data_IF_770821345019
#
_entry.id   IF_770821345019
#
_cell.length_a   1.000
_cell.length_b   1.000
_cell.length_c   1.000
_cell.angle_alpha   90.00
_cell.angle_beta   90.00
_cell.angle_gamma   90.00
#
_symmetry.space_group_name_H-M   'P 1'
#
loop_
_entity.id
_entity.type
_entity.pdbx_description
1 polymer ?
#
# COMPACT_ATOMS: atom_id res chain seq x y z
N UNK A 1 12.38 7.31 -41.07
CA UNK A 1 11.14 7.52 -41.18
C UNK A 1 10.91 8.40 -39.53
N UNK A 2 10.26 9.42 -39.23
CA UNK A 2 10.19 9.79 -37.89
C UNK A 2 8.86 9.65 -37.62
N UNK A 3 8.70 8.34 -37.06
CA UNK A 3 7.20 8.30 -36.24
C UNK A 3 6.27 9.20 -35.57
N UNK A 4 5.67 9.60 -35.74
CA UNK A 4 4.57 10.29 -35.27
C UNK A 4 4.15 9.91 -34.00
N UNK A 5 4.30 10.35 -32.22
CA UNK A 5 2.97 10.14 -31.75
C UNK A 5 1.93 10.58 -31.81
N UNK A 6 0.97 10.42 -32.66
CA UNK A 6 -0.59 10.57 -31.82
C UNK A 6 -0.64 11.09 -30.77
N UNK A 7 -0.93 11.77 -29.85
CA UNK A 7 -2.08 11.89 -29.05
C UNK A 7 -2.53 10.84 -28.58
N UNK A 8 -2.33 10.04 -27.74
CA UNK A 8 -3.37 8.82 -27.26
C UNK A 8 -4.71 9.36 -26.28
N UNK A 9 -6.23 9.38 -26.74
CA UNK A 9 -6.88 9.68 -26.44
C UNK A 9 -6.99 9.08 -25.06
N UNK A 10 -7.50 9.61 -23.68
CA UNK A 10 -7.39 9.08 -22.33
C UNK A 10 -8.13 7.86 -22.49
N UNK A 11 -9.41 7.78 -23.68
CA UNK A 11 -9.83 6.50 -23.41
C UNK A 11 -8.78 5.28 -24.35
N UNK A 12 -8.37 5.65 -24.82
CA UNK A 12 -7.48 4.99 -25.79
C UNK A 12 -6.56 4.35 -24.67
N UNK A 13 -5.49 5.47 -23.94
CA UNK A 13 -4.71 4.93 -22.82
C UNK A 13 -5.16 3.82 -22.09
N UNK A 14 -6.71 4.22 -21.21
CA UNK A 14 -7.46 3.28 -20.23
C UNK A 14 -7.32 2.11 -21.34
N UNK A 15 -8.03 1.94 -22.67
CA UNK A 15 -8.33 0.65 -23.32
C UNK A 15 -6.79 0.21 -23.62
N UNK A 16 -5.88 0.35 -23.69
CA UNK A 16 -4.35 -0.41 -24.13
C UNK A 16 -3.89 -0.57 -22.44
N UNK A 17 -4.57 0.07 -21.69
CA UNK A 17 -4.08 -0.66 -20.30
C UNK A 17 -4.40 -1.90 -19.90
N UNK A 18 -5.74 -1.60 -20.08
CA UNK A 18 -6.59 -3.35 -19.49
C UNK A 18 -7.05 -4.20 -20.28
N UNK A 19 -6.60 -3.74 -21.76
CA UNK A 19 -6.55 -4.79 -23.02
C UNK A 19 -5.51 -4.74 -23.87
N UNK A 20 -5.74 -5.95 -24.66
CA UNK A 20 -4.32 -6.11 -25.90
C UNK A 20 -5.21 -6.24 -27.63
N UNK A 21 -4.92 -5.53 -28.05
CA UNK A 21 -5.50 -5.86 -29.86
C UNK A 21 -5.38 -6.95 -30.02
N UNK A 22 -4.15 -7.82 -29.58
CA UNK A 22 -4.57 -9.06 -29.56
C UNK A 22 -3.82 -9.97 -28.75
N UNK A 23 -4.40 -10.90 -28.75
CA UNK A 23 -4.17 -11.74 -27.31
C UNK A 23 -3.16 -12.52 -27.40
N UNK A 24 -2.39 -12.59 -28.21
CA UNK A 24 -0.65 -13.31 -28.25
C UNK A 24 0.04 -12.44 -27.39
N UNK A 25 0.04 -11.10 -27.26
CA UNK A 25 0.36 -9.87 -27.31
C UNK A 25 0.29 -9.68 -25.44
N UNK A 26 -0.47 -10.08 -24.95
CA UNK A 26 -1.32 -10.69 -23.26
C UNK A 26 -0.19 -11.15 -22.37
N UNK A 27 0.78 -11.88 -22.87
CA UNK A 27 1.83 -12.78 -22.55
C UNK A 27 3.19 -12.21 -22.48
N UNK A 28 2.83 -10.53 -22.96
CA UNK A 28 3.95 -9.28 -22.94
C UNK A 28 4.66 -8.76 -22.11
N UNK A 29 5.90 -8.67 -21.65
CA UNK A 29 6.17 -8.19 -20.51
C UNK A 29 5.55 -6.49 -20.71
N UNK A 30 5.60 -5.91 -21.78
CA UNK A 30 4.65 -4.90 -22.00
C UNK A 30 3.31 -4.61 -21.44
N UNK A 31 2.41 -5.71 -21.50
CA UNK A 31 1.43 -6.00 -21.19
C UNK A 31 0.91 -6.05 -19.71
N UNK A 32 1.90 -6.19 -19.05
CA UNK A 32 1.83 -6.82 -17.55
C UNK A 32 0.23 -6.56 -17.20
N UNK A 33 -0.22 -5.53 -17.01
CA UNK A 33 -1.66 -5.00 -16.17
C UNK A 33 -2.87 -5.78 -17.20
N UNK A 34 -2.80 -5.96 -18.34
CA UNK A 34 -4.19 -6.56 -19.16
C UNK A 34 -3.47 -7.78 -19.04
N UNK A 35 -2.19 -8.25 -18.92
CA UNK A 35 -1.87 -10.06 -18.11
C UNK A 35 -3.18 -10.43 -16.96
N UNK A 36 -2.50 -9.27 -16.12
CA UNK A 36 -3.35 -9.13 -14.37
C UNK A 36 -4.68 -9.18 -14.64
N UNK A 37 -5.14 -8.67 -15.48
CA UNK A 37 -6.38 -7.85 -15.47
C UNK A 37 -7.18 -9.42 -15.87
N UNK A 38 -6.90 -10.20 -17.14
CA UNK A 38 -7.41 -11.10 -17.94
C UNK A 38 -7.03 -11.96 -16.89
N UNK A 39 -6.06 -12.21 -15.78
CA UNK A 39 -5.61 -13.68 -14.63
C UNK A 39 -6.80 -13.79 -13.97
N UNK A 40 -6.95 -12.31 -13.76
CA UNK A 40 -8.20 -12.28 -11.93
C UNK A 40 -9.55 -12.70 -13.06
N UNK A 41 -10.00 -12.03 -14.39
CA UNK A 41 -11.29 -12.27 -15.01
C UNK A 41 -11.03 -14.24 -15.24
N UNK A 42 -10.13 -15.03 -15.53
CA UNK A 42 -9.86 -15.73 -16.02
C UNK A 42 -9.96 -17.00 -14.66
N UNK A 43 -9.67 -16.03 -12.97
CA UNK A 43 -10.32 -17.17 -11.96
C UNK A 43 -11.27 -17.06 -11.58
N UNK A 44 -12.07 -15.87 -12.12
CA UNK A 44 -13.25 -15.65 -11.40
C UNK A 44 -14.25 -16.57 -12.33
N UNK A 45 -13.77 -16.43 -13.76
CA UNK A 45 -14.47 -18.03 -14.65
C UNK A 45 -13.81 -19.04 -14.18
N UNK A 46 -13.20 -19.84 -13.88
CA UNK A 46 -12.83 -21.09 -13.49
C UNK A 46 -13.41 -21.20 -12.01
N UNK A 47 -13.82 -20.16 -10.94
CA UNK A 47 -14.71 -20.45 -9.75
C UNK A 47 -16.31 -20.55 -10.41
N UNK A 48 -16.64 -19.61 -11.17
CA UNK A 48 -17.68 -20.14 -11.97
C UNK A 48 -18.04 -21.39 -12.49
N UNK A 49 -17.07 -21.79 -12.84
CA UNK A 49 -17.35 -23.41 -13.75
C UNK A 49 -17.08 -24.92 -12.83
N UNK A 50 -17.05 -23.97 -11.66
CA UNK A 50 -16.09 -25.31 -10.23
C UNK A 50 -15.56 -26.51 -10.59
N UNK A 51 -16.56 -27.80 -10.10
CA UNK A 51 -16.04 -28.66 -10.91
C UNK A 51 -15.17 -29.12 -12.27
N UNK A 52 -15.85 -28.17 -13.00
CA UNK A 52 -14.94 -29.14 -14.08
C UNK A 52 -14.03 -27.64 -14.62
N UNK A 53 -13.35 -27.02 -13.43
CA UNK A 53 -12.04 -26.33 -13.90
C UNK A 53 -10.95 -26.89 -12.72
N UNK A 54 -11.09 -28.03 -11.69
CA UNK A 54 -10.33 -28.46 -11.16
C UNK A 54 -8.92 -29.55 -11.89
N UNK A 55 -9.10 -29.59 -13.17
CA UNK A 55 -7.90 -30.06 -13.82
C UNK A 55 -6.82 -28.67 -13.95
N UNK A 56 -7.50 -27.68 -14.41
CA UNK A 56 -6.62 -26.59 -14.80
C UNK A 56 -6.14 -25.76 -13.49
N UNK A 57 -6.84 -25.77 -12.33
CA UNK A 57 -6.80 -25.04 -11.04
C UNK A 57 -5.40 -26.09 -10.60
N UNK A 58 -5.40 -27.67 -10.59
CA UNK A 58 -4.52 -28.07 -10.09
C UNK A 58 -3.09 -28.25 -10.77
N UNK A 59 -3.08 -28.07 -12.35
CA UNK A 59 -2.06 -27.67 -12.50
C UNK A 59 -1.61 -26.11 -12.56
N UNK A 60 -1.89 -25.11 -12.64
CA UNK A 60 -1.72 -23.69 -12.31
C UNK A 60 -0.72 -23.85 -10.69
N UNK A 61 -1.65 -24.58 -10.03
CA UNK A 61 -0.74 -24.70 -8.52
C UNK A 61 0.08 -25.26 -8.54
N UNK A 62 0.53 -26.41 -9.80
CA UNK A 62 1.46 -27.26 -9.61
C UNK A 62 2.36 -26.37 -10.55
N UNK A 63 1.86 -25.51 -11.26
CA UNK A 63 3.34 -24.51 -12.20
C UNK A 63 3.80 -23.84 -11.06
N UNK A 64 2.57 -22.77 -9.90
CA UNK A 64 3.11 -21.73 -9.06
C UNK A 64 4.52 -22.95 -8.14
N UNK A 65 3.88 -23.41 -7.72
CA UNK A 65 4.80 -24.07 -6.63
C UNK A 65 6.34 -24.58 -8.02
N UNK A 66 5.78 -24.89 -9.23
CA UNK A 66 7.47 -24.96 -9.46
C UNK A 66 8.24 -24.23 -9.53
N UNK A 67 7.36 -22.47 -10.12
CA UNK A 67 8.11 -21.24 -10.09
C UNK A 67 8.59 -21.26 -9.10
N UNK A 68 8.16 -21.36 -7.69
CA UNK A 68 8.86 -21.13 -6.53
C UNK A 68 10.13 -21.54 -6.10
N UNK A 69 9.74 -22.58 -6.60
CA UNK A 69 11.43 -23.73 -6.31
C UNK A 69 12.51 -23.20 -7.34
N UNK A 70 12.11 -22.85 -8.88
CA UNK A 70 12.94 -22.36 -9.99
C UNK A 70 13.74 -21.25 -9.28
N UNK A 71 12.41 -19.85 -8.73
CA UNK A 71 13.22 -18.70 -7.78
C UNK A 71 13.65 -19.56 -6.53
N UNK A 72 13.88 -20.57 -5.72
CA UNK A 72 14.85 -20.58 -4.71
C UNK A 72 15.97 -21.15 -5.44
N UNK A 73 16.15 -22.13 -6.63
CA UNK A 73 17.73 -21.94 -7.19
C UNK A 73 18.25 -20.77 -7.31
N UNK A 74 17.35 -19.60 -8.19
CA UNK A 74 17.96 -18.55 -8.66
C UNK A 74 18.43 -17.71 -7.42
N UNK A 75 17.66 -17.52 -6.37
CA UNK A 75 17.78 -17.16 -4.84
C UNK A 75 19.66 -17.33 -4.48
N UNK A 76 19.87 -18.50 -4.68
CA UNK A 76 21.18 -19.17 -4.07
C UNK A 76 22.08 -18.38 -4.36
N UNK A 77 21.89 -17.92 -6.04
CA UNK A 77 23.30 -17.73 -7.06
C UNK A 77 23.19 -16.33 -6.84
N UNK A 78 22.09 -15.28 -6.50
CA UNK A 78 21.83 -13.70 -6.25
C UNK A 78 22.60 -13.21 -5.35
N UNK A 79 23.07 -13.94 -4.21
CA UNK A 79 23.95 -13.01 -3.74
C UNK A 79 24.85 -12.34 -4.39
N UNK A 80 25.94 -13.31 -5.10
CA UNK A 80 26.76 -12.74 -5.93
C UNK A 80 26.63 -11.58 -7.23
N UNK A 81 25.60 -11.86 -7.51
CA UNK A 81 25.16 -11.04 -8.83
C UNK A 81 24.54 -9.76 -8.58
N UNK A 82 23.70 -10.00 -7.45
CA UNK A 82 23.41 -8.37 -6.68
C UNK A 82 24.39 -7.67 -6.06
N UNK A 83 25.31 -8.49 -5.55
CA UNK A 83 26.65 -8.03 -4.67
C UNK A 83 27.49 -6.98 -5.73
N UNK A 84 28.11 -8.00 -6.85
CA UNK A 84 29.11 -7.34 -8.01
C UNK A 84 27.63 -6.03 -8.68
N UNK A 85 26.31 -5.83 -8.63
CA UNK A 85 25.14 -5.09 -9.32
C UNK A 85 25.12 -3.73 -8.11
N UNK A 86 25.16 -3.86 -7.16
CA UNK A 86 25.04 -3.08 -5.98
C UNK A 86 26.26 -2.54 -6.03
N UNK A 87 27.84 -3.07 -6.06
CA UNK A 87 28.74 -2.31 -5.73
C UNK A 87 28.97 -1.73 -7.37
N UNK A 88 28.57 -1.94 -8.22
CA UNK A 88 28.50 -1.15 -9.27
C UNK A 88 27.53 -0.03 -9.16
N UNK A 89 26.36 -0.08 -9.14
CA UNK A 89 25.27 1.04 -8.38
C UNK A 89 26.16 1.92 -7.03
N UNK A 90 26.94 1.39 -6.32
CA UNK A 90 27.33 2.58 -5.49
C UNK A 90 28.31 2.75 -5.62
N UNK A 91 29.45 1.95 -6.58
CA UNK A 91 30.29 2.77 -7.57
C UNK A 91 29.94 4.01 -8.32
N UNK A 92 29.07 4.05 -8.98
CA UNK A 92 28.13 4.86 -9.99
C UNK A 92 27.53 5.81 -9.57
N UNK A 93 26.66 5.68 -8.57
CA UNK A 93 25.72 6.41 -7.74
C UNK A 93 25.83 6.34 -6.14
N UNK A 94 26.80 6.40 -5.80
CA UNK A 94 26.73 6.31 -4.16
C UNK A 94 26.30 7.70 -3.53
N UNK A 95 26.99 8.54 -3.65
CA UNK A 95 26.81 9.69 -2.81
C UNK A 95 25.41 10.48 -3.58
N UNK A 96 25.18 9.93 -4.57
CA UNK A 96 23.47 10.31 -5.19
C UNK A 96 22.33 9.40 -4.31
N UNK A 97 22.57 8.07 -4.27
CA UNK A 97 21.91 7.15 -3.60
C UNK A 97 21.81 7.50 -1.82
N UNK A 98 23.23 7.97 -1.38
CA UNK A 98 22.85 8.50 -0.14
C UNK A 98 22.08 9.79 0.07
N UNK A 99 22.78 10.83 -0.63
CA UNK A 99 21.70 11.83 -0.32
C UNK A 99 20.33 12.05 -0.95
N UNK A 100 20.13 10.72 -1.96
CA UNK A 100 18.83 10.48 -1.99
C UNK A 100 18.03 9.95 -1.46
N UNK A 101 18.56 8.89 -0.26
CA UNK A 101 17.68 8.18 0.83
C UNK A 101 17.70 9.52 2.02
N UNK A 102 18.22 10.23 2.45
CA UNK A 102 18.33 11.25 2.83
C UNK A 102 17.39 12.06 3.02
N UNK A 103 17.50 12.66 1.50
CA UNK A 103 16.76 13.49 1.09
C UNK A 103 14.72 12.70 0.91
N UNK A 104 14.90 11.82 0.75
CA UNK A 104 13.42 10.59 0.21
C UNK A 104 13.13 10.57 1.58
N UNK A 105 13.93 10.69 2.99
CA UNK A 105 13.45 10.06 3.99
C UNK A 105 12.59 11.39 5.00
N UNK A 106 13.59 12.75 4.85
CA UNK A 106 13.10 13.76 4.88
C UNK A 106 11.70 14.38 4.22
N UNK A 107 11.58 14.53 2.92
CA UNK A 107 10.51 14.88 2.09
C UNK A 107 9.35 13.86 2.59
N UNK A 108 9.01 12.37 2.66
CA UNK A 108 8.65 11.51 3.02
C UNK A 108 7.76 11.74 4.54
N UNK A 109 8.91 12.02 5.17
CA UNK A 109 8.52 12.61 6.91
C UNK A 109 7.69 13.56 6.98
N UNK A 110 8.36 14.47 6.05
CA UNK A 110 7.33 15.91 6.18
C UNK A 110 5.71 15.69 5.28
N UNK A 111 5.96 14.90 4.47
CA UNK A 111 4.51 14.60 3.71
C UNK A 111 3.78 13.44 4.79
N UNK A 112 3.75 13.03 5.42
CA UNK A 112 3.48 12.12 6.12
C UNK A 112 3.11 11.88 7.26
N UNK A 113 3.50 13.39 8.09
CA UNK A 113 3.31 14.61 8.71
C UNK A 113 2.13 15.59 8.32
N UNK A 114 2.75 15.86 7.54
CA UNK A 114 1.07 16.65 6.74
C UNK A 114 -0.01 16.60 6.70
N UNK A 115 0.29 15.48 6.33
CA UNK A 115 -1.19 14.14 5.85
C UNK A 115 -1.59 13.91 7.31
N UNK A 116 -0.86 13.28 7.65
CA UNK A 116 -1.73 13.21 9.38
C UNK A 116 -2.14 14.08 10.19
N UNK A 117 -1.39 15.28 10.68
CA UNK A 117 -1.79 16.42 10.98
C UNK A 117 -2.90 16.98 10.24
N UNK A 118 -3.01 17.37 8.73
CA UNK A 118 -4.12 17.81 8.05
C UNK A 118 -5.27 16.93 7.86
N UNK A 119 -5.04 15.87 7.00
CA UNK A 119 -6.03 14.65 6.48
C UNK A 119 -7.12 14.63 8.02
N UNK A 120 -6.13 13.90 9.01
CA UNK A 120 -7.08 13.22 10.09
C UNK A 120 -7.85 14.70 10.97
N UNK A 121 -7.16 15.62 10.88
CA UNK A 121 -7.91 16.97 11.35
C UNK A 121 -9.10 16.99 10.48
N UNK A 122 -8.98 16.93 9.27
CA UNK A 122 -10.02 17.05 8.70
C UNK A 122 -11.15 15.85 8.95
N UNK A 123 -11.32 15.16 8.61
CA UNK A 123 -11.66 13.68 8.93
C UNK A 123 -12.38 13.56 10.71
N UNK A 124 -11.48 13.82 11.63
CA UNK A 124 -12.12 14.00 13.08
C UNK A 124 -13.11 15.07 12.96
N UNK A 125 -13.03 16.05 12.28
CA UNK A 125 -13.87 17.69 11.96
C UNK A 125 -15.29 17.28 11.10
N UNK A 126 -14.82 16.47 10.16
CA UNK A 126 -16.08 15.96 9.36
C UNK A 126 -17.14 14.77 10.43
N UNK A 127 -16.21 13.94 11.21
CA UNK A 127 -16.85 13.06 11.88
C UNK A 127 -17.59 13.54 13.15
N UNK A 128 -17.01 14.64 13.40
CA UNK A 128 -17.78 15.30 14.95
C UNK A 128 -17.17 16.52 15.20
N UNK A 129 -17.34 17.11 13.96
CA UNK A 129 -17.03 18.90 14.41
C UNK A 129 -15.70 19.37 15.41
N UNK A 130 -15.81 20.15 15.88
CA UNK A 130 -14.95 20.86 16.96
C UNK A 130 -14.52 19.40 17.73
N UNK A 131 -15.76 19.13 18.60
CA UNK A 131 -15.43 18.21 19.64
C UNK A 131 -14.56 16.58 19.11
N UNK A 132 -15.06 16.39 18.13
CA UNK A 132 -14.32 15.55 17.05
C UNK A 132 -13.15 15.58 16.88
N UNK A 133 -12.97 16.78 16.93
CA UNK A 133 -11.22 17.02 16.69
C UNK A 133 -10.33 17.37 17.86
N UNK A 134 -11.00 17.40 18.89
CA UNK A 134 -10.14 17.51 20.21
C UNK A 134 -10.13 16.29 20.52
N UNK A 135 -11.16 15.13 20.65
CA UNK A 135 -11.54 13.75 20.83
C UNK A 135 -10.12 13.06 20.41
N UNK A 136 -10.30 13.05 19.00
CA UNK A 136 -9.62 12.40 18.14
C UNK A 136 -7.48 12.90 18.84
N UNK A 137 -7.11 14.70 18.86
CA UNK A 137 -5.86 14.69 19.22
C UNK A 137 -5.81 14.25 20.68
N UNK A 138 -6.46 14.15 21.41
CA UNK A 138 -6.65 13.93 22.86
C UNK A 138 -5.99 12.11 22.89
N UNK A 139 -6.94 11.42 22.51
CA UNK A 139 -6.68 10.49 22.59
C UNK A 139 -5.72 9.38 21.70
N UNK A 140 -5.36 10.11 20.47
CA UNK A 140 -4.44 9.24 19.20
C UNK A 140 -3.05 8.85 19.70
N UNK A 141 -2.26 9.85 20.88
CA UNK A 141 -1.32 10.06 21.51
C UNK A 141 -0.57 8.70 21.60
N UNK A 142 -0.64 7.92 22.30
CA UNK A 142 -0.28 6.20 22.76
C UNK A 142 -0.61 5.28 21.27
N UNK A 143 -1.50 5.82 20.77
CA UNK A 143 -1.20 5.05 19.55
C UNK A 143 -0.23 5.21 18.61
N UNK A 144 0.14 6.38 18.20
CA UNK A 144 0.62 7.08 17.36
C UNK A 144 2.37 6.48 17.57
N UNK A 145 2.29 6.98 19.04
CA UNK A 145 3.53 6.35 19.77
C UNK A 145 4.42 4.83 19.81
N UNK A 146 3.41 4.34 19.51
CA UNK A 146 3.24 2.95 19.47
C UNK A 146 3.82 2.11 18.18
N UNK A 147 2.77 3.08 16.82
CA UNK A 147 3.29 2.70 15.70
C UNK A 147 4.75 3.50 15.20
N UNK A 148 5.16 4.22 15.70
CA UNK A 148 6.37 4.96 15.29
C UNK A 148 7.86 4.00 16.59
N UNK A 149 7.11 3.16 17.05
CA UNK A 149 8.22 2.97 18.14
C UNK A 149 8.76 1.48 17.73
N UNK A 150 6.95 1.14 16.88
CA UNK A 150 7.06 -0.59 16.84
C UNK A 150 7.09 -1.02 15.38
N UNK A 151 7.16 0.39 14.40
CA UNK A 151 6.82 -0.32 12.88
C UNK A 151 5.73 -1.56 12.84
N UNK A 152 4.79 -2.13 13.72
CA UNK A 152 3.69 -2.54 13.50
C UNK A 152 2.21 -2.10 13.15
N UNK A 153 1.71 -2.03 12.58
CA UNK A 153 -0.10 -1.94 12.40
C UNK A 153 -1.36 -3.05 13.75
N UNK A 154 -0.36 -4.28 13.13
CA UNK A 154 -0.80 -5.34 14.47
C UNK A 154 -1.06 -5.01 16.01
N UNK A 155 0.53 -4.41 15.95
CA UNK A 155 0.92 -4.21 17.24
C UNK A 155 0.01 -2.88 18.22
N UNK A 156 -0.53 -2.05 16.86
CA UNK A 156 -1.33 -0.72 17.80
C UNK A 156 -2.77 -1.48 18.14
N UNK A 157 -3.67 -2.43 17.66
CA UNK A 157 -4.50 -2.57 17.64
C UNK A 157 -5.40 -2.49 18.40
N UNK A 158 -4.61 -3.13 20.32
CA UNK A 158 -5.00 -2.73 21.06
C UNK A 158 -4.95 -1.48 21.69
N UNK A 159 -4.34 -0.95 21.58
CA UNK A 159 -3.99 0.77 21.82
C UNK A 159 -5.09 1.95 21.31
N UNK A 160 -5.44 1.33 19.66
CA UNK A 160 -6.12 1.55 18.72
C UNK A 160 -7.70 1.60 19.25
N UNK A 161 -8.39 0.39 19.74
CA UNK A 161 -9.39 0.50 20.19
C UNK A 161 -9.82 0.83 21.64
N UNK A 162 -8.88 1.17 22.60
CA UNK A 162 -8.51 2.00 23.35
C UNK A 162 -8.81 3.33 23.42
N UNK A 163 -8.29 3.73 22.29
CA UNK A 163 -8.27 5.33 21.82
C UNK A 163 -9.74 5.46 21.21
N UNK A 164 -10.26 4.48 20.68
CA UNK A 164 -11.55 5.01 20.17
C UNK A 164 -12.60 4.88 21.14
N UNK A 165 -12.46 4.23 22.07
CA UNK A 165 -13.45 4.26 23.19
C UNK A 165 -13.21 5.54 23.35
N UNK A 166 -12.44 5.77 24.41
CA UNK A 166 -11.94 6.95 24.87
C UNK A 166 -12.41 8.52 24.10
N UNK A 167 -12.70 7.97 22.34
CA UNK A 167 -13.02 8.94 21.89
C UNK A 167 -14.90 8.84 21.43
N UNK A 168 -14.94 8.12 22.29
CA UNK A 168 -16.76 7.62 22.49
C UNK A 168 -17.40 6.72 21.63
N UNK A 169 -16.25 6.12 20.84
CA UNK A 169 -16.66 4.99 19.76
C UNK A 169 -17.40 3.87 20.65
N UNK A 170 -18.19 3.44 20.21
CA UNK A 170 -18.82 1.94 20.57
C UNK A 170 -17.90 0.63 20.65
N UNK A 171 -17.80 -0.31 21.25
CA UNK A 171 -16.74 -1.38 21.13
C UNK A 171 -17.07 -2.32 19.88
N UNK A 172 -18.50 -2.56 19.19
CA UNK A 172 -18.59 -2.86 17.76
C UNK A 172 -17.99 -2.33 16.61
N UNK A 173 -18.20 -0.78 16.63
CA UNK A 173 -17.32 -0.15 15.31
C UNK A 173 -16.09 -0.03 15.40
N UNK A 174 -15.59 0.03 16.96
CA UNK A 174 -14.06 0.31 16.88
C UNK A 174 -13.39 -1.22 16.80
N UNK A 175 -13.88 -2.00 17.50
CA UNK A 175 -13.23 -3.27 17.18
C UNK A 175 -13.22 -4.27 16.03
N UNK A 176 -14.31 -3.55 15.24
CA UNK A 176 -14.28 -4.56 13.86
C UNK A 176 -13.49 -3.25 13.15
N UNK A 177 -13.39 -2.18 13.27
CA UNK A 177 -12.97 -1.14 12.17
C UNK A 177 -11.41 -1.32 12.10
N UNK A 178 -10.78 -1.19 13.38
CA UNK A 178 -9.54 -1.38 13.32
C UNK A 178 -9.29 -2.63 13.29
N UNK A 179 -9.91 -3.87 13.45
CA UNK A 179 -9.12 -4.69 12.60
C UNK A 179 -9.08 -4.82 11.92
N UNK A 180 -10.24 -4.43 10.42
CA UNK A 180 -10.28 -4.40 9.36
C UNK A 180 -9.22 -3.33 8.81
N UNK A 181 -9.28 -2.01 9.05
CA UNK A 181 -7.92 -1.09 9.32
C UNK A 181 -6.80 -1.38 9.31
N UNK A 182 -6.12 -2.49 10.29
CA UNK A 182 -5.19 -2.57 10.33
C UNK A 182 -4.35 -3.66 8.93
N UNK A 183 -5.27 -4.46 8.49
CA UNK A 183 -5.16 -4.96 6.85
C UNK A 183 -5.39 -4.08 6.13
N UNK A 184 -6.27 -3.42 5.63
CA UNK A 184 -6.51 -2.64 4.27
C UNK A 184 -6.35 -1.34 3.96
N UNK A 185 -5.94 -0.57 5.53
CA UNK A 185 -5.75 0.54 5.45
C UNK A 185 -4.37 1.33 5.52
N UNK A 186 -4.10 1.89 4.54
CA UNK A 186 -2.56 1.61 4.17
C UNK A 186 -2.11 3.00 3.11
N UNK A 187 -2.83 4.06 3.67
CA UNK A 187 -2.16 5.59 3.62
C UNK A 187 -0.58 5.44 3.29
N UNK A 188 -0.05 5.21 4.56
CA UNK A 188 1.92 5.37 4.51
C UNK A 188 2.40 4.89 3.50
N UNK A 189 1.77 3.19 3.04
CA UNK A 189 2.36 2.56 2.53
C UNK A 189 1.90 2.91 1.12
N UNK A 190 1.05 3.37 0.35
CA UNK A 190 0.80 3.88 -0.92
C UNK A 190 0.99 4.84 -1.28
N UNK A 191 1.55 6.36 -0.42
CA UNK A 191 2.30 7.00 -0.46
C UNK A 191 4.02 6.55 -0.38
N UNK A 192 4.32 5.57 0.40
CA UNK A 192 5.68 4.93 0.00
C UNK A 192 5.91 4.45 -1.40
N UNK A 193 4.49 4.09 -1.54
CA UNK A 193 4.94 3.11 -2.91
C UNK A 193 5.20 4.59 -4.13
N UNK A 194 4.74 5.68 -4.16
CA UNK A 194 4.80 6.36 -5.03
C UNK A 194 6.22 7.36 -4.85
N UNK A 195 6.84 7.43 -3.78
CA UNK A 195 8.36 7.92 -3.44
C UNK A 195 9.15 6.84 -3.51
N UNK A 196 8.99 5.13 -3.33
CA UNK A 196 9.91 4.52 -3.94
C UNK A 196 9.83 4.44 -5.34
N UNK A 197 9.05 4.57 -6.20
CA UNK A 197 8.70 4.78 -7.71
C UNK A 197 9.77 6.00 -8.15
N UNK A 198 8.93 6.88 -7.68
CA UNK A 198 9.80 8.46 -7.47
C UNK A 198 11.34 8.07 -7.56
N UNK A 199 12.09 7.89 -6.26
CA UNK A 199 13.60 7.65 -6.07
C UNK A 199 13.88 6.85 -7.85
N UNK A 200 13.56 6.05 -8.03
CA UNK A 200 14.29 5.31 -9.42
C UNK A 200 14.10 5.74 -10.73
N UNK A 201 12.81 6.20 -10.46
CA UNK A 201 12.60 7.32 -11.98
C UNK A 201 13.83 8.55 -11.90
N UNK A 202 14.59 9.09 -10.48
CA UNK A 202 15.47 9.79 -10.62
C UNK A 202 16.91 9.45 -10.49
N UNK A 203 16.84 7.87 -10.17
CA UNK A 203 17.83 7.54 -10.13
C UNK A 203 18.38 7.02 -11.21
N UNK A 204 17.25 6.43 -12.23
CA UNK A 204 17.34 5.52 -13.66
C UNK A 204 17.17 6.56 -14.74
N UNK A 205 16.59 8.08 -14.37
CA UNK A 205 16.13 9.05 -15.54
C UNK A 205 15.32 9.12 -16.14
N UNK A 206 14.42 8.01 -15.94
CA UNK A 206 13.48 7.61 -16.84
C UNK A 206 12.52 8.60 -16.32
N UNK A 207 10.98 8.93 -17.47
CA UNK A 207 10.14 9.45 -16.99
C UNK A 207 8.61 9.37 -17.82
N UNK A 208 7.51 8.17 -16.83
CA UNK A 208 6.62 7.97 -16.58
C UNK A 208 5.74 8.40 -16.97
N UNK A 209 4.83 8.85 -17.09
CA UNK A 209 3.32 8.71 -17.05
C UNK A 209 2.65 8.96 -15.59
N UNK A 210 2.22 10.15 -15.57
CA UNK A 210 1.76 10.27 -13.75
C UNK A 210 1.00 9.44 -13.81
N UNK A 211 -0.48 8.83 -14.56
CA UNK A 211 -1.50 7.73 -14.33
C UNK A 211 -0.55 6.58 -14.52
N UNK A 212 0.54 5.87 -14.92
CA UNK A 212 1.40 5.05 -14.68
C UNK A 212 1.78 4.64 -13.12
N UNK A 213 2.44 5.83 -12.51
CA UNK A 213 3.09 5.89 -11.15
C UNK A 213 1.65 5.36 -10.10
N UNK A 214 0.70 6.33 -10.75
CA UNK A 214 -0.35 5.82 -9.91
C UNK A 214 -1.09 4.76 -9.69
N UNK A 215 -1.29 3.95 -10.87
CA UNK A 215 -1.83 2.44 -11.16
C UNK A 215 -0.88 1.67 -10.55
N UNK A 216 0.28 1.84 -10.83
CA UNK A 216 1.33 1.13 -10.28
C UNK A 216 1.62 0.84 -9.02
N UNK A 217 1.41 2.18 -8.32
CA UNK A 217 1.12 2.34 -6.58
C UNK A 217 -0.11 2.13 -5.75
N UNK A 218 -1.30 1.87 -6.90
CA UNK A 218 -2.57 1.52 -6.35
C UNK A 218 -2.25 -0.52 -6.02
N UNK A 219 -2.08 -0.42 -7.63
CA UNK A 219 -1.95 -2.51 -7.31
C UNK A 219 -0.71 -2.65 -6.52
N UNK A 220 0.38 -2.10 -6.49
CA UNK A 220 1.46 -2.45 -4.90
C UNK A 220 0.63 -2.43 -3.92
N UNK A 221 -0.21 -1.46 -3.67
CA UNK A 221 -0.68 -1.59 -2.11
C UNK A 221 -1.46 -3.07 -1.90
N UNK A 222 -2.75 -2.98 -3.22
CA UNK A 222 -3.26 -3.88 -2.58
C UNK A 222 -2.67 -5.27 -2.94
N UNK A 223 -1.40 -5.61 -3.46
CA UNK A 223 -0.60 -6.66 -2.70
C UNK A 223 -0.20 -6.76 -1.40
N UNK A 224 0.29 -5.77 -1.28
CA UNK A 224 0.10 -5.61 0.58
C UNK A 224 -0.79 -5.52 1.80
N UNK A 225 -1.94 -5.50 0.92
CA UNK A 225 -3.02 -5.73 1.91
C UNK A 225 -4.05 -7.01 1.28
N UNK A 226 -3.74 -7.66 0.49
CA UNK A 226 -3.84 -9.43 -0.14
C UNK A 226 -3.12 -10.01 -0.02
N UNK A 227 -1.53 -10.18 0.43
CA UNK A 227 -0.98 -10.77 1.02
C UNK A 227 -0.33 -10.97 2.81
N UNK A 228 -0.95 -11.74 3.40
CA UNK A 228 -0.07 -11.53 4.92
C UNK A 228 1.57 -11.53 5.55
N UNK A 229 1.82 -12.73 4.73
CA UNK A 229 3.25 -12.95 4.70
C UNK A 229 4.44 -12.23 3.22
N UNK A 230 4.98 -11.68 3.54
CA UNK A 230 6.01 -11.23 2.39
C UNK A 230 5.14 -10.00 0.85
N UNK A 231 4.21 -9.45 1.42
CA UNK A 231 3.54 -8.38 0.88
C UNK A 231 3.91 -7.29 0.57
N UNK A 232 5.16 -6.93 1.16
CA UNK A 232 5.91 -5.80 1.16
C UNK A 232 6.54 -5.96 0.05
N UNK A 233 7.41 -6.84 0.04
CA UNK A 233 8.60 -7.56 -0.74
C UNK A 233 8.14 -7.97 -2.16
N UNK A 234 7.32 -8.55 -2.76
CA UNK A 234 6.08 -8.88 -3.96
C UNK A 234 5.60 -7.26 -4.25
N UNK A 235 5.01 -6.53 -3.60
CA UNK A 235 4.90 -5.49 -3.91
C UNK A 235 5.99 -4.44 -4.52
N UNK A 236 7.19 -4.61 -3.91
CA UNK A 236 8.38 -4.56 -4.42
C UNK A 236 8.81 -4.07 -5.88
N UNK A 237 8.89 -5.65 -5.82
CA UNK A 237 8.57 -6.90 -7.27
C UNK A 237 8.15 -5.99 -8.28
N UNK A 238 6.72 -6.17 -7.61
CA UNK A 238 5.87 -5.43 -9.02
C UNK A 238 6.48 -4.03 -9.55
N UNK A 239 6.55 -3.36 -8.28
CA UNK A 239 7.22 -2.21 -8.78
C UNK A 239 7.84 -2.27 -9.87
N UNK A 240 8.70 -2.36 -9.53
CA UNK A 240 10.62 -2.85 -10.44
C UNK A 240 9.75 -3.42 -11.79
N UNK A 241 8.70 -4.57 -12.09
CA UNK A 241 8.42 -4.78 -13.01
C UNK A 241 7.76 -4.41 -14.44
N UNK A 242 6.98 -3.30 -13.48
CA UNK A 242 5.79 -2.80 -13.96
C UNK A 242 6.24 -1.05 -14.29
N UNK A 243 7.23 -0.60 -13.80
CA UNK A 243 7.84 0.58 -14.12
C UNK A 243 8.94 0.29 -15.21
N UNK A 244 9.64 -1.27 -15.59
CA UNK A 244 10.66 -1.66 -16.72
C UNK A 244 12.19 -1.37 -15.62
N UNK A 245 12.19 -1.62 -14.15
CA UNK A 245 13.50 -1.19 -13.19
C UNK A 245 13.47 -2.87 -13.68
N UNK A 246 15.33 -2.75 -13.68
CA UNK A 246 15.93 -4.09 -12.83
C UNK A 246 15.47 -4.91 -11.87
N UNK A 247 15.62 -5.74 -11.82
CA UNK A 247 14.91 -6.89 -10.30
C UNK A 247 16.30 -6.52 -9.26
N UNK A 248 17.11 -6.22 -9.75
CA UNK A 248 18.80 -5.94 -8.73
C UNK A 248 18.22 -4.47 -8.21
N UNK A 249 17.23 -3.81 -8.62
CA UNK A 249 17.39 -2.62 -8.17
C UNK A 249 16.47 -2.75 -6.35
N UNK A 250 15.98 -4.17 -6.15
CA UNK A 250 15.24 -4.26 -5.12
C UNK A 250 15.64 -4.17 -3.82
N UNK A 251 17.05 -4.37 -3.40
CA UNK A 251 17.84 -3.82 -2.07
C UNK A 251 17.42 -2.28 -2.00
N UNK A 252 17.51 -1.92 -2.93
CA UNK A 252 17.52 -0.18 -3.21
C UNK A 252 16.32 0.17 -2.44
N UNK A 253 14.72 -0.20 -3.03
CA UNK A 253 13.78 -0.21 -2.62
C UNK A 253 13.40 -0.85 -0.95
N UNK A 254 13.81 -1.97 -0.62
CA UNK A 254 13.88 -2.22 0.36
C UNK A 254 14.78 -1.90 1.32
N UNK A 255 15.81 -0.73 1.46
CA UNK A 255 16.40 0.07 1.98
C UNK A 255 15.95 1.61 2.32
N UNK A 256 14.45 1.67 1.04
CA UNK A 256 13.75 2.59 1.37
C UNK A 256 12.74 2.19 1.94
N UNK A 257 12.25 1.11 1.88
CA UNK A 257 11.28 0.43 3.38
C UNK A 257 11.54 1.22 4.46
N UNK A 258 12.67 0.49 5.01
CA UNK A 258 13.09 0.68 6.34
C UNK A 258 13.18 2.34 6.38
N UNK A 259 13.65 2.63 5.87
CA UNK A 259 13.66 4.31 6.03
C UNK A 259 12.11 5.14 6.54
N UNK A 260 11.56 4.35 5.71
CA UNK A 260 9.77 5.16 6.08
C UNK A 260 9.09 4.39 6.70
N UNK A 261 9.42 3.61 7.01
CA UNK A 261 8.50 2.59 7.87
C UNK A 261 8.02 3.29 9.08
N UNK A 262 8.81 3.76 10.11
CA UNK A 262 7.82 4.59 11.05
C UNK A 262 7.13 5.52 10.82
N UNK A 263 7.15 6.48 9.76
CA UNK A 263 6.09 7.31 9.19
C UNK A 263 5.07 6.86 8.41
N UNK A 264 5.70 5.72 7.84
CA UNK A 264 4.31 4.82 7.17
C UNK A 264 3.62 3.94 7.98
N UNK A 265 4.17 3.61 9.12
CA UNK A 265 3.45 2.66 10.18
C UNK A 265 2.37 3.59 10.80
N UNK A 266 2.79 5.19 11.32
CA UNK A 266 1.97 6.15 11.92
C UNK A 266 1.10 6.08 11.25
N UNK A 267 1.24 6.15 9.91
CA UNK A 267 -0.50 6.50 8.84
C UNK A 267 -1.22 5.43 8.98
N UNK A 268 -0.74 4.04 8.77
CA UNK A 268 -1.30 3.47 8.48
C UNK A 268 -2.24 2.99 9.78
N UNK A 269 -1.58 3.09 10.97
CA UNK A 269 -1.72 2.37 12.21
C UNK A 269 -3.03 3.62 12.91
N UNK A 270 -2.45 4.52 12.88
CA UNK A 270 -3.07 6.08 13.81
C UNK A 270 -4.32 6.60 12.96
N UNK A 271 -4.35 5.99 11.97
CA UNK A 271 -5.67 6.61 11.00
C UNK A 271 -6.64 5.63 11.38
N UNK A 272 -6.58 4.67 12.11
CA UNK A 272 -7.74 3.21 12.12
C UNK A 272 -8.77 4.33 13.27
N UNK A 273 -8.54 4.66 14.75
CA UNK A 273 -9.18 5.25 15.06
C UNK A 273 -9.78 6.45 14.08
N UNK A 274 -9.30 7.08 13.30
CA UNK A 274 -9.63 8.76 12.72
C UNK A 274 -10.99 7.97 12.28
N UNK A 275 -10.66 6.63 11.15
CA UNK A 275 -11.90 6.24 10.28
C UNK A 275 -12.71 5.33 11.17
N UNK A 276 -12.41 5.15 12.31
CA UNK A 276 -13.60 4.72 13.03
C UNK A 276 -14.60 5.62 13.81
N UNK A 277 -14.31 6.77 13.58
CA UNK A 277 -14.92 7.91 14.12
C UNK A 277 -15.94 8.72 13.04
N UNK A 278 -15.65 8.61 11.92
CA UNK A 278 -16.04 8.42 10.34
C UNK A 278 -17.45 7.20 10.22
N UNK A 279 -16.85 6.21 10.66
CA UNK A 279 -17.81 4.71 10.30
C UNK A 279 -19.02 5.30 11.32
N UNK A 280 -18.52 5.69 12.96
CA UNK A 280 -19.51 5.79 13.75
C UNK A 280 -20.41 7.24 13.49
N UNK A 281 -20.20 8.14 12.80
CA UNK A 281 -20.81 9.15 12.02
C UNK A 281 -21.53 8.86 11.01
N UNK A 282 -21.24 7.82 10.30
CA UNK A 282 -22.22 7.18 9.35
C UNK A 282 -23.46 6.54 9.64
N UNK A 283 -22.62 5.45 10.46
CA UNK A 283 -24.07 4.15 11.28
C UNK A 283 -25.01 4.88 12.67
N UNK A 284 -24.10 5.70 13.29
CA UNK A 284 -25.07 6.27 14.62
C UNK A 284 -25.48 7.68 14.73
N UNK A 285 -25.14 8.48 13.11
CA UNK A 285 -25.59 9.38 12.86
C UNK A 285 -24.91 10.56 12.97
N UNK A 286 -25.73 11.88 12.97
CA UNK A 286 -24.32 13.10 12.87
C UNK A 286 -24.72 13.11 14.53
N UNK A 287 -24.96 12.98 15.63
CA UNK A 287 -24.94 12.75 17.54
C UNK A 287 -24.17 12.17 17.83
N UNK A 288 -23.93 11.04 17.01
CA UNK A 288 -23.12 10.01 17.55
C UNK A 288 -22.26 10.04 19.25
N UNK A 289 -21.73 11.78 19.30
CA UNK A 289 -20.85 12.11 20.38
C UNK A 289 -22.05 12.10 21.62
N UNK A 290 -22.92 12.37 21.18
CA UNK A 290 -23.89 12.55 22.51
C UNK A 290 -24.80 10.78 22.60
N UNK A 291 -25.14 10.16 21.92
CA UNK A 291 -26.03 9.09 22.42
C UNK A 291 -24.87 8.24 23.66
N UNK A 292 -23.67 8.34 23.55
CA UNK A 292 -22.80 7.23 24.43
C UNK A 292 -22.40 7.50 25.32
N UNK A 293 -23.11 9.06 25.95
CA UNK A 293 -23.11 9.86 27.53
C UNK A 293 -24.21 9.71 28.00
N UNK A 294 -25.65 8.92 27.50
CA UNK A 294 -26.59 8.45 28.04
C UNK A 294 -26.04 7.16 27.97
N UNK A 295 -26.00 6.24 27.81
CA UNK A 295 -25.39 4.80 27.76
C UNK A 295 -24.59 4.65 28.62
N UNK A 296 -23.61 5.45 29.01
CA UNK A 296 -22.43 5.17 29.94
C UNK A 296 -22.99 6.12 31.26
N UNK A 297 -23.75 6.37 31.43
CA UNK A 297 -24.77 7.09 32.68
C UNK A 297 -25.54 5.70 33.42
N UNK A 298 -26.28 5.03 32.60
CA UNK A 298 -27.04 4.06 32.88
C UNK A 298 -26.21 2.81 33.72
N UNK A 299 -25.35 3.05 33.18
CA UNK A 299 -24.35 1.91 33.66
C UNK A 299 -23.37 1.89 34.87
N UNK A 300 -23.33 3.10 35.34
CA UNK A 300 -22.85 3.93 36.66
C UNK A 300 -23.99 3.83 37.89
N UNK A 301 -25.06 3.91 37.42
CA UNK A 301 -26.54 3.67 38.28
C UNK A 301 -26.75 2.44 38.66
#
# INVERSE_FOLDING_TARGET
QKDKKEDESILQIVANTLTVNDFSKLLSKSNIIALIVASILFGIAMNMAGDSAKPVEEFLDSCYAIILKLNQIVIWYAPIGLGCYFATMVGKFGESIAVGYAKLFVIYTIVALLFYVVFYTICAFIAGGKRGVIAFWKNIIPSTLTAVGTCSSAACIPVNIEASRKMGISDDISGTVVSLGTSFHKDGSMIGSVFKIMFLVCLFGINPGIGQIIGVSILANLLITGVPIGGGTISEMLILTMMGFPLQALPILTVIATLIDAPATLLNAAGDPNVSMLVARAVDGKNWMDKNKEDNKEIKE
#
